data_IF_069390583243
#
_entry.id   IF_069390583243
#
_cell.length_a   1.000
_cell.length_b   1.000
_cell.length_c   1.000
_cell.angle_alpha   90.00
_cell.angle_beta   90.00
_cell.angle_gamma   90.00
#
_symmetry.space_group_name_H-M   'P 1'
#
loop_
_entity.id
_entity.type
_entity.pdbx_description
1 polymer ?
#
# COMPACT_ATOMS: atom_id res chain seq x y z
N UNK A 1 -5.57 9.04 0.60
CA UNK A 1 -5.23 9.15 -0.89
C UNK A 1 -4.25 8.41 -1.28
N UNK A 2 -2.93 9.38 -0.98
CA UNK A 2 -1.86 8.45 -1.30
C UNK A 2 -1.22 7.76 -1.05
N UNK A 3 -1.87 7.30 -0.18
CA UNK A 3 -0.90 5.89 0.25
C UNK A 3 -1.76 4.79 0.05
N UNK A 4 -2.85 4.61 -0.72
CA UNK A 4 -3.76 3.92 -1.14
C UNK A 4 -3.16 3.88 -3.06
N UNK A 5 -2.02 5.05 -3.37
CA UNK A 5 -1.87 4.75 -4.82
C UNK A 5 -0.67 3.41 -4.72
N UNK A 6 -0.87 3.10 -5.85
CA UNK A 6 0.25 1.90 -6.05
C UNK A 6 1.85 2.81 -6.23
N UNK A 7 3.13 2.19 -6.02
CA UNK A 7 4.30 2.75 -5.96
C UNK A 7 4.60 3.03 -7.41
N UNK A 8 4.32 2.22 -8.09
CA UNK A 8 4.69 2.51 -9.29
C UNK A 8 4.07 3.60 -10.46
N UNK A 9 3.06 4.58 -9.54
CA UNK A 9 2.19 5.05 -10.10
C UNK A 9 3.09 6.91 -10.28
N UNK A 10 3.78 6.52 -9.02
CA UNK A 10 5.32 7.65 -8.64
C UNK A 10 6.15 7.27 -9.93
N UNK A 11 6.50 6.15 -10.06
CA UNK A 11 7.86 6.17 -11.20
C UNK A 11 7.79 6.55 -12.48
N UNK A 12 6.40 6.36 -13.07
CA UNK A 12 5.98 6.77 -14.29
C UNK A 12 5.47 8.10 -14.36
N UNK A 13 6.10 9.17 -14.61
CA UNK A 13 5.45 10.31 -14.49
C UNK A 13 5.52 10.85 -16.57
N UNK A 14 4.80 10.20 -17.06
CA UNK A 14 4.51 10.02 -18.54
C UNK A 14 4.09 8.70 -19.73
N UNK A 15 4.40 7.65 -19.29
CA UNK A 15 4.56 6.38 -19.28
C UNK A 15 2.99 6.06 -18.58
N UNK A 16 1.85 5.69 -18.95
CA UNK A 16 1.05 5.16 -18.20
C UNK A 16 1.83 3.58 -17.74
N UNK A 17 2.24 3.72 -16.52
CA UNK A 17 2.64 2.29 -15.70
C UNK A 17 1.09 1.68 -15.92
N UNK A 18 1.02 0.50 -16.16
CA UNK A 18 0.17 -0.54 -16.72
C UNK A 18 -0.85 -0.51 -15.49
N UNK A 19 -1.63 -0.02 -15.47
CA UNK A 19 -2.57 0.41 -14.51
C UNK A 19 -3.58 -0.70 -14.57
N UNK A 20 -3.51 -1.57 -13.72
CA UNK A 20 -4.35 -3.01 -14.12
C UNK A 20 -5.32 -3.13 -13.22
N UNK A 21 -5.37 -4.74 -12.87
CA UNK A 21 -6.90 -5.27 -11.68
C UNK A 21 -5.68 -5.31 -10.34
N UNK A 22 -4.62 -5.29 -10.45
CA UNK A 22 -3.20 -5.68 -9.33
C UNK A 22 -2.56 -4.04 -8.71
N UNK A 23 -3.42 -3.01 -9.35
CA UNK A 23 -3.31 -1.67 -8.71
C UNK A 23 -4.43 -1.12 -7.95
N UNK A 24 -5.76 -1.89 -7.85
CA UNK A 24 -7.06 -2.23 -7.00
C UNK A 24 -6.96 -3.31 -5.91
N UNK A 25 -6.01 -4.07 -6.04
CA UNK A 25 -5.96 -5.43 -4.51
C UNK A 25 -4.48 -4.60 -4.42
N UNK A 26 -3.83 -3.57 -4.55
CA UNK A 26 -2.64 -2.75 -3.76
C UNK A 26 -3.62 -1.60 -2.56
N UNK A 27 -4.67 -1.10 -3.32
CA UNK A 27 -5.76 -0.28 -2.58
C UNK A 27 -6.37 -0.96 -1.52
N UNK A 28 -6.85 -1.80 -2.01
CA UNK A 28 -7.66 -2.92 -0.92
C UNK A 28 -6.51 -3.53 0.03
N UNK A 29 -5.11 -3.84 -0.21
CA UNK A 29 -4.23 -4.37 0.78
C UNK A 29 -4.01 -2.80 2.35
N UNK A 30 -3.72 -2.04 1.56
CA UNK A 30 -4.15 -1.02 2.59
C UNK A 30 -5.55 -0.56 2.95
N UNK A 31 -6.37 -0.88 2.57
CA UNK A 31 -7.57 -0.51 3.10
C UNK A 31 -8.06 -1.65 4.23
N UNK A 32 -7.60 -3.45 3.75
CA UNK A 32 -7.45 -4.20 5.33
C UNK A 32 -6.69 -4.06 6.50
N UNK A 33 -5.43 -3.10 5.82
CA UNK A 33 -4.59 -3.14 7.21
C UNK A 33 -5.35 -1.49 8.12
N UNK A 34 -5.89 -0.56 7.68
CA UNK A 34 -6.64 0.40 8.11
C UNK A 34 -7.62 -0.46 8.77
N UNK A 35 -8.38 -1.25 8.07
CA UNK A 35 -9.32 -2.21 8.85
C UNK A 35 -9.03 -2.54 9.95
N UNK A 36 -8.08 -3.13 10.06
CA UNK A 36 -7.29 -3.44 11.25
C UNK A 36 -6.82 -2.86 12.00
N UNK A 37 -6.16 -1.42 11.85
CA UNK A 37 -5.75 -0.36 12.73
C UNK A 37 -6.55 0.13 13.36
N UNK A 38 -7.99 0.53 12.91
CA UNK A 38 -8.52 1.85 12.98
C UNK A 38 -8.39 2.99 12.71
N UNK A 39 -7.31 2.97 12.43
CA UNK A 39 -6.63 4.54 11.74
C UNK A 39 -5.88 4.74 10.44
N UNK A 40 -6.18 5.71 9.88
CA UNK A 40 -5.61 5.99 8.67
C UNK A 40 -4.33 5.67 8.32
N UNK A 41 -3.97 5.10 7.29
CA UNK A 41 -2.76 4.34 6.60
C UNK A 41 -0.98 5.80 6.74
N UNK A 42 -0.45 6.08 6.92
CA UNK A 42 0.79 6.55 7.30
C UNK A 42 0.17 8.42 8.49
N UNK A 43 -0.91 8.42 9.23
CA UNK A 43 -1.57 9.14 9.85
C UNK A 43 -0.69 10.32 10.68
N UNK A 44 0.68 9.97 11.13
CA UNK A 44 1.62 10.30 11.88
C UNK A 44 2.04 11.20 10.82
N UNK A 45 2.04 11.16 9.61
CA UNK A 45 3.06 12.01 8.02
C UNK A 45 2.25 13.30 7.89
N UNK A 46 1.72 14.63 7.71
CA UNK A 46 1.49 15.30 6.97
C UNK A 46 1.60 15.62 5.82
N UNK A 47 2.88 15.38 5.22
CA UNK A 47 3.43 15.68 4.08
C UNK A 47 3.01 14.48 3.33
N UNK A 48 2.18 15.07 2.14
CA UNK A 48 1.87 13.64 1.19
C UNK A 48 3.26 13.05 0.35
N UNK A 49 3.94 14.00 0.03
CA UNK A 49 5.24 13.95 -0.94
C UNK A 49 6.32 13.35 -0.24
N UNK A 50 6.21 13.21 1.27
CA UNK A 50 6.43 12.13 2.28
C UNK A 50 6.37 10.78 1.92
N UNK A 51 5.08 10.62 2.32
CA UNK A 51 4.07 9.67 1.83
C UNK A 51 4.90 8.64 0.67
N UNK A 52 4.79 9.94 -0.63
CA UNK A 52 4.90 9.12 -1.83
C UNK A 52 6.38 8.45 -1.92
N UNK A 53 7.24 8.94 -1.49
CA UNK A 53 8.56 8.87 -1.21
C UNK A 53 8.93 7.05 -0.41
N UNK A 54 8.06 7.34 1.13
CA UNK A 54 8.33 6.03 1.69
C UNK A 54 7.30 4.95 0.54
N UNK A 55 6.70 5.32 0.38
CA UNK A 55 5.98 4.28 -0.28
C UNK A 55 6.53 3.65 -1.49
N UNK A 56 7.39 4.82 -2.50
CA UNK A 56 8.45 4.25 -3.61
C UNK A 56 9.27 3.21 -2.82
N UNK A 57 10.03 3.92 -1.57
CA UNK A 57 11.44 3.19 -1.40
C UNK A 57 10.64 1.68 -0.73
N UNK A 58 9.69 1.81 -0.49
CA UNK A 58 8.88 -0.03 0.01
C UNK A 58 8.41 0.39 1.37
N UNK A 59 8.58 1.60 2.27
CA UNK A 59 8.09 1.72 3.69
C UNK A 59 7.18 1.25 3.74
N UNK A 60 6.03 0.52 4.72
CA UNK A 60 4.98 0.21 5.23
C UNK A 60 4.59 0.34 6.80
N UNK A 61 3.41 0.42 6.81
CA UNK A 61 2.85 0.06 8.23
C UNK A 61 3.28 -1.29 9.02
N UNK A 62 3.50 -0.97 10.19
CA UNK A 62 3.70 -2.09 11.22
C UNK A 62 2.68 -3.07 10.89
N UNK A 63 2.71 -4.85 11.29
CA UNK A 63 1.45 -5.13 11.95
C UNK A 63 0.63 -5.04 13.25
N UNK A 64 -0.31 -5.01 13.11
CA UNK A 64 -1.11 -4.57 14.67
C UNK A 64 -1.52 -6.26 15.18
N UNK A 65 -0.90 -5.40 16.40
CA UNK A 65 -1.07 -6.84 17.66
C UNK A 65 -2.05 -7.63 17.61
N UNK A 66 -2.22 -8.57 17.68
CA UNK A 66 -3.79 -9.50 17.59
C UNK A 66 -4.33 -9.30 16.22
N UNK A 67 -3.95 -8.85 15.10
CA UNK A 67 -4.75 -9.47 13.90
C UNK A 67 -4.25 -11.03 13.50
N UNK A 68 -5.01 -11.99 13.03
CA UNK A 68 -5.21 -13.08 12.71
C UNK A 68 -3.58 -12.80 11.69
N UNK A 69 -2.90 -14.16 11.87
CA UNK A 69 -1.38 -14.31 10.94
C UNK A 69 -2.14 -13.87 9.37
N UNK A 70 -3.00 -15.46 8.85
CA UNK A 70 -3.43 -15.00 7.51
C UNK A 70 -3.59 -14.07 7.26
N UNK A 71 -4.30 -13.39 7.99
CA UNK A 71 -5.21 -11.87 7.43
C UNK A 71 -4.12 -10.75 7.42
N UNK A 72 -3.15 -10.82 8.13
CA UNK A 72 -1.45 -10.56 7.94
C UNK A 72 -1.02 -10.66 6.37
N UNK A 73 -1.13 -11.76 6.10
CA UNK A 73 -0.01 -12.49 5.45
C UNK A 73 -0.95 -11.91 3.92
N UNK A 74 -2.07 -11.56 3.83
CA UNK A 74 -3.00 -11.63 3.22
C UNK A 74 -2.54 -10.14 2.53
N UNK A 75 -2.87 -9.10 3.29
CA UNK A 75 -3.01 -7.74 3.14
C UNK A 75 -1.28 -7.45 2.94
N UNK A 76 -0.29 -8.07 3.50
CA UNK A 76 0.73 -7.83 2.83
C UNK A 76 1.36 -7.73 1.57
N UNK A 77 0.55 -9.33 1.61
CA UNK A 77 1.18 -10.12 -0.04
C UNK A 77 0.37 -8.49 -0.90
N UNK A 78 -0.71 -8.11 -0.46
CA UNK A 78 -1.80 -7.29 -1.56
C UNK A 78 -0.79 -5.95 -1.95
N UNK A 79 0.22 -4.83 -1.25
CA UNK A 79 0.73 -4.48 -1.05
C UNK A 79 2.18 -4.58 -1.43
N UNK A 80 2.30 -5.39 -2.35
CA UNK A 80 4.15 -5.66 -2.49
C UNK A 80 4.44 -4.89 -3.70
N UNK A 81 5.71 -4.63 -3.52
CA UNK A 81 5.78 -3.39 -4.80
C UNK A 81 6.53 -4.25 -6.32
N UNK A 82 6.40 -5.72 -6.24
CA UNK A 82 6.25 -6.50 -7.63
C UNK A 82 4.64 -6.38 -7.66
N UNK A 83 3.91 -6.06 -8.71
CA UNK A 83 2.98 -5.88 -9.36
C UNK A 83 1.96 -7.59 -9.15
N UNK A 84 3.12 -8.26 -9.99
CA UNK A 84 3.34 -9.83 -10.41
C UNK A 84 3.12 -10.78 -8.94
N UNK A 85 3.08 -10.18 -7.60
CA UNK A 85 3.58 -10.74 -6.33
C UNK A 85 2.14 -10.33 -5.94
N UNK A 86 1.50 -9.68 -6.39
CA UNK A 86 -0.16 -9.51 -5.76
C UNK A 86 -0.74 -10.58 -6.32
N UNK A 87 -1.65 -11.33 -5.11
CA UNK A 87 -2.98 -11.76 -5.52
C UNK A 87 -4.31 -11.44 -6.49
#
# INVERSE_FOLDING_TARGET
>A
MVAYVEPQCFIQYGKNGKLDERSDIYSLGVLMWELTSGTPPFSDIMNKYAISIKIFLGDREKMILGTPQKYVDLYTSCWSSEQEKRP
#
